data_IF_796256187047
#
_entry.id   IF_796256187047
#
_cell.length_a   1.000
_cell.length_b   1.000
_cell.length_c   1.000
_cell.angle_alpha   90.00
_cell.angle_beta   90.00
_cell.angle_gamma   90.00
#
_symmetry.space_group_name_H-M   'P 1'
#
loop_
_entity.id
_entity.type
_entity.pdbx_description
1 polymer ?
#
# COMPACT_ATOMS: atom_id res chain seq x y z
N UNK A 1 -18.30 -38.00 28.05
CA UNK A 1 -16.79 -37.72 27.73
C UNK A 1 -16.80 -36.39 26.70
N UNK A 2 -16.79 -35.08 27.61
CA UNK A 2 -16.39 -33.60 26.71
C UNK A 2 -15.15 -33.74 25.82
N UNK A 3 -15.34 -33.15 24.55
CA UNK A 3 -14.53 -33.05 23.33
C UNK A 3 -13.44 -32.11 24.01
N UNK A 4 -12.07 -31.89 23.72
CA UNK A 4 -11.17 -31.18 24.00
C UNK A 4 -11.74 -30.30 22.99
N UNK A 5 -11.50 -28.79 23.55
CA UNK A 5 -11.77 -27.82 23.09
C UNK A 5 -10.54 -26.93 22.48
N UNK A 6 -9.89 -27.73 21.56
CA UNK A 6 -8.29 -27.03 21.32
C UNK A 6 -8.21 -26.76 19.94
N UNK A 7 -8.97 -25.62 19.14
CA UNK A 7 -8.35 -24.96 18.37
C UNK A 7 -7.00 -23.97 18.42
N UNK A 8 -6.25 -24.26 17.96
CA UNK A 8 -4.93 -23.24 18.69
C UNK A 8 -5.66 -21.73 18.85
N UNK A 9 -5.69 -20.89 19.35
CA UNK A 9 -6.52 -19.44 19.46
C UNK A 9 -5.13 -18.86 18.91
N UNK A 10 -4.97 -18.81 17.55
CA UNK A 10 -3.76 -17.72 17.62
C UNK A 10 -4.58 -16.83 16.91
N UNK A 11 -4.23 -15.66 17.20
CA UNK A 11 -4.50 -14.13 16.46
C UNK A 11 -3.14 -13.60 15.70
N UNK A 12 -3.59 -13.10 14.29
CA UNK A 12 -2.71 -12.14 13.75
C UNK A 12 -2.88 -10.79 14.53
N UNK A 13 -2.02 -10.33 14.72
CA UNK A 13 -2.34 -8.35 15.40
C UNK A 13 -1.14 -7.87 14.19
N UNK A 14 -1.58 -6.90 13.65
CA UNK A 14 -0.59 -6.01 12.74
C UNK A 14 -0.56 -5.11 13.26
N UNK A 15 0.25 -3.68 13.29
CA UNK A 15 0.38 -2.55 13.55
C UNK A 15 0.53 -1.89 12.70
N UNK A 16 -0.16 -0.89 11.36
CA UNK A 16 0.43 -0.42 10.92
C UNK A 16 0.85 1.03 10.76
N UNK A 17 1.77 1.56 10.18
CA UNK A 17 2.07 3.23 10.55
C UNK A 17 2.29 3.90 9.26
N UNK A 18 1.70 4.61 8.84
CA UNK A 18 2.07 5.80 7.44
C UNK A 18 3.55 6.76 9.01
N UNK A 19 4.57 6.77 7.65
CA UNK A 19 5.87 7.48 8.29
C UNK A 19 6.30 8.13 7.14
N UNK A 20 6.89 9.44 6.96
CA UNK A 20 7.55 10.04 6.17
C UNK A 20 8.49 9.80 5.80
N UNK A 21 9.60 9.10 6.85
CA UNK A 21 10.61 8.62 6.51
C UNK A 21 10.80 7.45 7.14
N UNK A 22 11.54 6.37 6.37
CA UNK A 22 12.09 5.07 7.11
C UNK A 22 12.64 5.13 8.55
N UNK A 23 11.86 4.38 9.52
CA UNK A 23 12.64 4.36 10.75
C UNK A 23 13.27 2.59 11.11
N UNK A 24 13.99 2.67 12.26
CA UNK A 24 14.18 1.41 12.73
C UNK A 24 13.62 0.23 13.19
N UNK A 25 13.07 -0.94 12.69
CA UNK A 25 12.18 -1.77 12.75
C UNK A 25 12.30 -2.53 13.44
N UNK A 26 13.55 -2.83 14.16
CA UNK A 26 14.25 -3.29 15.87
C UNK A 26 13.71 -2.23 16.75
N UNK A 27 13.21 -1.30 16.64
CA UNK A 27 12.89 -0.58 18.04
C UNK A 27 11.49 -1.02 18.53
N UNK A 28 11.12 -1.64 19.84
CA UNK A 28 10.23 -2.02 20.42
C UNK A 28 8.92 -1.45 19.64
N UNK A 29 8.06 -2.27 18.97
CA UNK A 29 6.70 -1.39 18.91
C UNK A 29 5.82 -0.81 20.31
N UNK A 30 5.93 0.15 19.67
CA UNK A 30 5.40 1.04 20.73
C UNK A 30 3.85 0.77 20.51
N UNK A 31 2.96 0.48 21.62
CA UNK A 31 1.52 0.32 21.11
C UNK A 31 1.17 -1.26 21.24
N UNK A 32 2.00 -2.58 21.17
CA UNK A 32 1.73 -3.74 20.50
C UNK A 32 0.70 -4.09 22.17
N UNK A 33 1.45 -3.88 23.05
CA UNK A 33 1.25 -3.91 24.45
C UNK A 33 0.04 -3.39 25.23
N UNK A 34 0.14 -2.14 24.43
CA UNK A 34 -0.66 -1.47 25.01
C UNK A 34 -2.41 -2.46 24.75
N UNK A 35 -2.43 -2.63 23.11
CA UNK A 35 -3.68 -3.19 22.59
C UNK A 35 -3.78 -4.52 23.41
N UNK A 36 -2.42 -5.54 23.08
CA UNK A 36 -3.44 -6.88 24.27
C UNK A 36 -3.43 -6.65 25.38
N UNK A 37 -2.94 -5.20 26.43
CA UNK A 37 -4.23 -5.24 27.42
C UNK A 37 -5.54 -5.01 27.18
N UNK A 38 -5.94 -4.05 26.08
CA UNK A 38 -6.86 -3.19 25.83
C UNK A 38 -8.03 -4.81 25.38
N UNK A 39 -7.29 -5.90 24.63
CA UNK A 39 -8.08 -6.54 24.15
C UNK A 39 -7.83 -8.15 25.52
N UNK A 40 -7.90 -7.40 26.91
CA UNK A 40 -7.44 -8.25 27.77
C UNK A 40 -6.71 -9.99 27.53
N UNK A 41 -6.05 -9.65 26.50
CA UNK A 41 -4.58 -10.80 26.02
C UNK A 41 -3.27 -10.57 26.85
N UNK A 42 -3.18 -10.50 28.11
CA UNK A 42 -2.64 -10.08 28.75
C UNK A 42 -0.93 -11.72 28.77
N UNK A 43 -1.94 -12.75 29.15
CA UNK A 43 -1.61 -14.06 29.44
C UNK A 43 -1.34 -14.63 27.91
N UNK A 44 -1.19 -14.03 26.64
CA UNK A 44 -0.82 -14.35 25.21
C UNK A 44 0.62 -14.57 25.23
N UNK A 45 1.31 -15.70 24.39
CA UNK A 45 2.68 -16.03 24.16
C UNK A 45 2.79 -15.19 22.66
N UNK A 46 3.62 -14.54 22.48
CA UNK A 46 4.48 -14.51 21.20
C UNK A 46 5.11 -15.84 20.62
N UNK A 47 3.99 -16.16 18.94
CA UNK A 47 4.86 -17.34 18.66
C UNK A 47 5.48 -16.69 17.66
N UNK A 48 5.75 -15.88 17.00
CA UNK A 48 6.35 -15.08 15.71
C UNK A 48 5.92 -13.93 15.72
N UNK A 49 6.93 -13.03 15.24
CA UNK A 49 7.19 -11.46 15.01
C UNK A 49 7.84 -11.07 13.49
N UNK A 50 6.86 -10.38 12.96
CA UNK A 50 7.92 -10.08 11.78
C UNK A 50 7.76 -8.57 11.76
N UNK A 51 8.52 -7.82 10.89
CA UNK A 51 8.53 -6.42 10.94
C UNK A 51 8.87 -6.55 9.12
N UNK A 52 8.01 -4.92 8.70
CA UNK A 52 7.94 -4.73 7.04
C UNK A 52 8.03 -3.25 6.78
N UNK A 53 8.54 -3.19 6.09
CA UNK A 53 8.70 -1.31 5.61
C UNK A 53 8.02 -1.00 4.08
N UNK A 54 6.96 -0.82 3.70
CA UNK A 54 6.20 -0.78 2.30
C UNK A 54 6.75 0.85 1.82
N UNK A 55 7.70 0.96 0.79
CA UNK A 55 7.55 2.04 0.33
C UNK A 55 6.62 2.29 -0.62
N UNK A 56 5.36 3.11 0.04
CA UNK A 56 4.92 3.94 -0.63
C UNK A 56 5.14 5.09 -1.92
N UNK A 57 6.07 5.29 -1.58
CA UNK A 57 6.66 6.55 -3.17
C UNK A 57 7.94 5.86 -3.00
N UNK A 58 7.89 5.84 -4.42
CA UNK A 58 9.64 5.04 -4.82
C UNK A 58 9.84 6.48 -6.59
N UNK A 59 10.27 7.24 -6.39
CA UNK A 59 10.83 7.69 -7.41
C UNK A 59 11.64 6.76 -8.63
N UNK A 60 10.95 7.23 -9.76
CA UNK A 60 11.95 6.68 -11.07
C UNK A 60 13.22 6.70 -11.14
N UNK A 61 13.69 5.35 -11.11
CA UNK A 61 15.40 5.21 -11.21
C UNK A 61 15.67 5.83 -11.82
N UNK A 62 17.18 6.51 -11.65
CA UNK A 62 17.90 7.17 -12.21
C UNK A 62 18.96 6.25 -13.32
N UNK A 63 18.96 7.40 -14.57
CA UNK A 63 20.02 6.23 -15.43
C UNK A 63 20.91 5.51 -15.12
N UNK A 64 21.29 5.87 -14.02
CA UNK A 64 22.41 5.39 -13.51
C UNK A 64 22.29 4.37 -12.77
N UNK A 65 21.00 4.31 -12.09
CA UNK A 65 20.48 3.14 -10.76
C UNK A 65 20.02 1.50 -12.13
N UNK A 66 20.04 2.01 -13.53
CA UNK A 66 18.84 0.64 -14.52
C UNK A 66 21.08 0.18 -14.58
N UNK A 67 21.05 -1.11 -14.53
CA UNK A 67 21.72 -2.45 -14.91
C UNK A 67 21.57 -2.91 -15.98
N UNK A 68 22.02 -2.77 -17.23
CA UNK A 68 21.74 -3.17 -18.30
C UNK A 68 21.61 -5.17 -18.27
N UNK A 69 20.09 -5.28 -18.81
CA UNK A 69 19.57 -6.39 -19.19
C UNK A 69 18.98 -6.77 -17.42
N UNK A 70 19.31 -6.31 -16.61
CA UNK A 70 18.75 -6.73 -15.14
C UNK A 70 17.19 -5.86 -14.57
N UNK A 71 15.97 -6.40 -14.70
CA UNK A 71 14.84 -6.19 -14.29
C UNK A 71 15.13 -6.33 -12.73
N UNK A 72 14.36 -5.62 -12.32
CA UNK A 72 13.91 -5.91 -10.78
C UNK A 72 12.61 -5.71 -10.37
N UNK A 73 11.99 -6.95 -9.37
CA UNK A 73 10.66 -7.21 -9.32
C UNK A 73 10.39 -7.25 -7.98
N UNK A 74 9.20 -7.08 -7.47
CA UNK A 74 8.78 -7.54 -6.31
C UNK A 74 8.77 -6.22 -5.80
N UNK A 75 9.01 -6.07 -4.69
CA UNK A 75 8.90 -4.15 -3.72
C UNK A 75 9.93 -2.85 -4.50
N UNK A 76 11.09 -3.54 -4.66
CA UNK A 76 12.31 -3.24 -5.74
C UNK A 76 12.14 -2.87 -6.78
N UNK A 77 10.98 -3.63 -7.63
CA UNK A 77 10.43 -3.56 -8.93
C UNK A 77 9.19 -2.84 -8.88
N UNK A 78 9.24 -1.88 -7.63
CA UNK A 78 7.71 -1.29 -7.41
C UNK A 78 6.28 -2.02 -7.80
N UNK A 79 6.52 -3.04 -7.16
CA UNK A 79 5.34 -4.22 -7.75
C UNK A 79 4.27 -3.57 -6.67
N UNK A 80 4.53 -3.19 -5.46
CA UNK A 80 3.62 -2.81 -4.60
C UNK A 80 2.91 -1.62 -5.67
N UNK A 81 1.13 -0.96 -5.11
CA UNK A 81 0.76 0.56 -5.26
C UNK A 81 1.27 1.29 -4.69
N UNK A 82 1.37 2.26 -5.65
CA UNK A 82 1.74 3.74 -4.39
C UNK A 82 0.98 3.96 -3.33
N UNK A 83 -0.08 4.57 -3.43
CA UNK A 83 -0.98 4.69 -2.72
C UNK A 83 -1.76 3.71 -1.57
N UNK A 84 -1.80 3.15 -1.93
CA UNK A 84 -2.14 1.62 -0.85
C UNK A 84 -1.11 0.92 -0.55
N UNK A 85 -0.01 0.43 -0.73
CA UNK A 85 1.21 -0.20 -0.87
C UNK A 85 0.04 -1.91 -0.61
N UNK A 86 -0.62 -1.98 -1.83
CA UNK A 86 -1.29 -3.25 -1.79
C UNK A 86 -0.51 -3.77 -3.46
N UNK A 87 -0.33 -4.92 -2.85
CA UNK A 87 0.74 -5.54 -3.57
C UNK A 87 0.18 -7.23 -3.94
N UNK A 88 -1.03 -7.61 -3.16
CA UNK A 88 -1.47 -9.29 -3.38
C UNK A 88 -1.84 -9.51 -4.55
N UNK A 89 -2.39 -9.26 -5.09
CA UNK A 89 -3.18 -8.98 -6.35
C UNK A 89 -1.88 -8.56 -8.09
N UNK A 90 -1.44 -7.77 -7.61
CA UNK A 90 -0.54 -7.23 -8.08
C UNK A 90 1.01 -7.91 -8.75
N UNK A 91 1.38 -8.72 -7.44
CA UNK A 91 2.75 -9.17 -7.41
C UNK A 91 2.55 -11.03 -8.64
N UNK A 92 1.60 -11.59 -8.61
CA UNK A 92 1.38 -12.32 -9.34
C UNK A 92 1.00 -12.07 -10.93
N UNK A 93 0.15 -11.35 -11.06
CA UNK A 93 0.18 -11.18 -12.19
C UNK A 93 1.24 -10.41 -13.06
N UNK A 94 2.14 -9.30 -12.35
CA UNK A 94 3.25 -8.84 -12.94
C UNK A 94 4.59 -10.15 -12.80
N UNK A 95 4.72 -10.73 -11.94
CA UNK A 95 5.14 -12.32 -12.38
C UNK A 95 4.60 -12.75 -13.55
N UNK A 96 3.73 -13.18 -14.13
CA UNK A 96 3.56 -13.96 -15.24
C UNK A 96 3.49 -13.11 -16.69
N UNK A 97 3.32 -11.96 -16.44
CA UNK A 97 3.79 -11.04 -17.56
C UNK A 97 5.15 -10.89 -18.14
N UNK A 98 5.79 -10.90 -16.93
CA UNK A 98 7.68 -11.33 -17.17
C UNK A 98 8.20 -12.75 -17.65
N UNK A 99 7.12 -13.13 -17.37
CA UNK A 99 7.39 -14.77 -17.60
C UNK A 99 6.93 -15.06 -19.19
N UNK A 100 5.65 -14.05 -19.44
CA UNK A 100 5.29 -14.59 -20.52
C UNK A 100 6.64 -13.56 -21.82
N UNK A 101 6.30 -12.34 -21.22
CA UNK A 101 7.59 -11.33 -22.11
C UNK A 101 8.98 -12.13 -22.19
N UNK A 102 9.73 -12.93 -20.99
CA UNK A 102 10.87 -13.51 -21.45
C UNK A 102 10.75 -14.90 -21.97
N UNK A 103 9.88 -15.51 -22.25
CA UNK A 103 9.52 -16.51 -23.14
C UNK A 103 9.03 -16.12 -24.43
N UNK A 104 8.90 -15.29 -24.82
CA UNK A 104 8.31 -14.76 -26.57
C UNK A 104 9.12 -13.62 -26.92
N UNK A 105 9.45 -12.51 -26.36
CA UNK A 105 10.45 -11.46 -26.63
C UNK A 105 11.78 -11.73 -26.26
N UNK A 106 12.57 -12.52 -25.18
CA UNK A 106 13.39 -12.60 -24.73
C UNK A 106 14.38 -11.27 -24.15
N UNK A 107 13.00 -10.82 -24.01
CA UNK A 107 13.55 -9.24 -22.97
C UNK A 107 12.61 -9.63 -21.84
N UNK A 108 13.48 -9.39 -20.39
CA UNK A 108 12.41 -9.14 -19.32
C UNK A 108 11.49 -8.04 -19.76
N UNK A 109 10.10 -8.18 -18.95
CA UNK A 109 9.87 -6.77 -19.14
C UNK A 109 10.26 -6.00 -17.13
N UNK A 110 10.64 -5.22 -17.40
CA UNK A 110 10.20 -4.29 -15.81
C UNK A 110 9.18 -3.92 -15.73
N UNK A 111 9.22 -2.81 -14.64
CA UNK A 111 7.91 -2.29 -14.38
C UNK A 111 8.05 -0.85 -15.25
N UNK A 112 6.43 -1.33 -16.33
CA UNK A 112 6.10 -0.33 -16.90
C UNK A 112 5.73 1.15 -16.52
N UNK A 113 5.89 2.45 -16.56
CA UNK A 113 5.38 3.20 -16.10
C UNK A 113 4.05 3.57 -16.04
N UNK A 114 3.19 3.39 -14.55
CA UNK A 114 1.95 4.00 -14.71
C UNK A 114 1.86 4.91 -15.55
N UNK A 115 0.53 5.37 -15.98
CA UNK A 115 0.01 6.11 -16.93
C UNK A 115 0.04 7.35 -16.33
N UNK A 116 0.21 8.38 -17.11
CA UNK A 116 0.45 9.94 -15.90
C UNK A 116 -0.79 10.14 -14.78
N UNK A 117 -1.93 10.01 -16.10
CA UNK A 117 -2.83 10.36 -14.52
C UNK A 117 -2.91 9.51 -13.18
N UNK A 118 -2.50 8.50 -13.39
CA UNK A 118 -2.39 7.30 -12.30
C UNK A 118 -1.70 7.68 -11.34
N UNK A 119 -0.51 8.36 -11.86
CA UNK A 119 0.79 8.91 -10.91
C UNK A 119 0.20 9.95 -10.24
N UNK A 120 -0.56 11.07 -11.11
CA UNK A 120 -1.02 11.86 -10.24
C UNK A 120 -2.28 11.94 -9.61
N UNK A 121 -2.99 10.70 -9.30
CA UNK A 121 -3.76 10.53 -8.53
C UNK A 121 -3.23 9.91 -6.97
N UNK A 122 -2.52 9.01 -7.54
CA UNK A 122 -1.67 8.32 -6.13
C UNK A 122 -1.05 9.43 -5.44
N UNK A 123 0.24 10.81 -6.42
CA UNK A 123 0.47 11.66 -5.68
C UNK A 123 -0.59 12.41 -4.68
N UNK A 124 -1.51 12.44 -5.23
CA UNK A 124 -2.34 13.35 -4.52
C UNK A 124 -2.76 12.66 -3.09
N UNK A 125 -3.12 11.15 -3.65
CA UNK A 125 -3.69 10.39 -2.09
C UNK A 125 -2.66 10.30 -1.65
N UNK A 126 -1.20 9.86 -1.85
CA UNK A 126 0.05 10.01 -0.52
C UNK A 126 0.41 11.12 0.07
N UNK A 127 -0.04 12.27 -0.80
CA UNK A 127 0.21 14.10 0.11
C UNK A 127 -1.13 14.34 0.95
N UNK A 128 -1.80 13.58 0.89
CA UNK A 128 -3.44 13.96 2.10
C UNK A 128 -2.38 13.48 3.15
N UNK A 129 -2.62 12.25 3.41
CA UNK A 129 -1.25 11.64 4.69
C UNK A 129 -0.20 11.88 5.45
N UNK A 130 0.47 12.37 4.20
CA UNK A 130 1.73 13.22 4.68
C UNK A 130 1.61 14.62 5.02
N UNK A 131 0.28 15.17 5.11
CA UNK A 131 0.25 16.81 5.40
C UNK A 131 -0.33 16.62 6.66
N UNK A 132 -1.28 15.43 6.85
CA UNK A 132 -1.92 15.23 8.37
C UNK A 132 -2.27 14.00 8.39
N UNK A 133 -1.17 13.73 9.21
CA UNK A 133 -1.15 12.04 9.37
C UNK A 133 -1.92 11.22 10.47
N UNK A 134 -2.64 12.44 11.52
CA UNK A 134 -3.50 12.54 12.58
C UNK A 134 -4.99 12.13 11.86
N UNK A 135 -4.86 12.18 10.71
CA UNK A 135 -6.13 12.48 10.20
C UNK A 135 -6.50 10.57 9.42
N UNK A 136 -4.83 10.16 9.18
CA UNK A 136 -5.31 8.91 8.17
C UNK A 136 -6.05 8.00 8.56
N UNK A 137 -6.33 7.33 9.55
CA UNK A 137 -6.86 6.65 10.04
C UNK A 137 -8.64 7.12 9.81
N UNK A 138 -9.38 8.44 9.90
CA UNK A 138 -10.62 8.75 9.69
C UNK A 138 -10.62 8.57 7.98
N UNK A 139 -9.49 8.32 6.91
CA UNK A 139 -9.67 8.32 5.79
C UNK A 139 -10.38 7.24 5.41
N UNK A 140 -9.27 6.36 5.82
CA UNK A 140 -9.54 4.73 5.80
C UNK A 140 -10.92 4.38 6.28
N UNK A 141 -11.06 4.74 7.42
CA UNK A 141 -12.31 4.84 8.12
C UNK A 141 -13.75 5.06 6.88
N UNK A 142 -13.61 6.00 6.56
CA UNK A 142 -14.72 6.53 5.35
C UNK A 142 -14.08 5.45 4.42
N UNK A 143 -13.54 5.18 3.50
CA UNK A 143 -13.11 4.17 2.89
C UNK A 143 -14.26 3.04 2.73
N UNK A 144 -14.13 2.45 3.90
CA UNK A 144 -14.64 1.28 4.64
C UNK A 144 -15.84 1.50 4.78
N UNK A 145 -16.72 2.75 5.09
CA UNK A 145 -18.30 3.08 5.28
C UNK A 145 -19.16 3.24 3.85
N UNK A 146 -18.05 3.96 3.15
CA UNK A 146 -18.69 4.52 1.66
C UNK A 146 -18.87 3.58 0.60
N UNK A 147 -18.95 2.20 0.47
CA UNK A 147 -19.52 1.49 0.06
C UNK A 147 -19.00 -0.47 0.51
N UNK A 148 -19.40 -1.06 -0.58
CA UNK A 148 -19.63 -2.46 -0.67
C UNK A 148 -18.07 -3.13 -0.45
N UNK A 149 -17.17 -3.96 0.42
CA UNK A 149 -15.94 -4.43 0.32
C UNK A 149 -15.29 -4.38 -0.87
N UNK A 150 -16.28 -5.23 -2.16
CA UNK A 150 -16.11 -5.46 -3.73
C UNK A 150 -15.71 -4.24 -3.81
N UNK A 151 -15.71 -2.65 -4.00
CA UNK A 151 -15.46 -1.97 -4.56
C UNK A 151 -13.97 -1.02 -4.39
N UNK A 152 -13.49 -1.28 -2.85
CA UNK A 152 -12.95 -0.56 -2.97
C UNK A 152 -11.38 -1.73 -3.28
N UNK A 153 -11.49 -3.15 -3.45
CA UNK A 153 -10.56 -4.18 -3.77
C UNK A 153 -9.98 -3.34 -5.40
N UNK A 154 -11.15 -3.64 -6.23
CA UNK A 154 -10.77 -3.66 -7.44
C UNK A 154 -9.82 -2.23 -7.71
N UNK A 155 -10.34 -0.76 -7.17
CA UNK A 155 -9.39 0.32 -6.75
C UNK A 155 -7.98 -0.08 -6.65
N UNK A 156 -7.47 -0.66 -5.29
CA UNK A 156 -6.51 -1.14 -4.64
C UNK A 156 -5.49 -2.10 -5.64
N UNK A 157 -6.19 -2.93 -6.40
CA UNK A 157 -5.54 -4.04 -7.15
C UNK A 157 -5.52 -3.57 -8.53
N UNK A 158 -5.80 -2.63 -9.01
CA UNK A 158 -5.39 -2.20 -10.68
C UNK A 158 -6.34 -2.67 -11.30
N UNK A 159 -7.99 -3.37 -10.81
CA UNK A 159 -8.40 -4.25 -11.89
C UNK A 159 -9.97 -2.76 -11.61
N UNK A 160 -9.78 -1.59 -11.02
CA UNK A 160 -10.82 -0.24 -10.98
C UNK A 160 -10.86 0.23 -12.16
N UNK A 161 -12.45 -0.02 -12.83
CA UNK A 161 -12.60 0.84 -13.43
C UNK A 161 -12.70 2.57 -12.95
N UNK A 162 -12.93 3.12 -14.15
CA UNK A 162 -13.33 4.53 -14.02
C UNK A 162 -14.53 4.87 -13.10
N UNK A 163 -15.05 4.16 -12.95
CA UNK A 163 -16.43 4.93 -11.68
C UNK A 163 -16.06 4.11 -10.50
N UNK A 164 -14.97 3.27 -10.50
CA UNK A 164 -14.76 2.80 -8.92
C UNK A 164 -13.67 3.64 -8.20
N UNK A 165 -12.86 4.54 -9.28
CA UNK A 165 -11.86 5.51 -8.75
C UNK A 165 -13.03 7.48 -8.50
N UNK A 166 -13.73 7.09 -8.91
CA UNK A 166 -14.77 8.68 -8.67
C UNK A 166 -15.67 8.19 -7.48
N UNK A 167 -15.70 6.54 -7.14
CA UNK A 167 -16.43 6.54 -6.03
C UNK A 167 -15.41 6.45 -5.16
N UNK A 168 -14.38 6.22 -4.78
CA UNK A 168 -13.30 6.36 -4.49
C UNK A 168 -12.59 8.00 -3.55
N UNK A 169 -12.76 8.57 -4.93
CA UNK A 169 -12.62 10.31 -4.69
C UNK A 169 -13.80 10.64 -3.86
N UNK A 170 -14.80 10.50 -4.19
CA UNK A 170 -16.44 10.67 -3.32
C UNK A 170 -16.30 10.95 -1.86
N UNK A 171 -16.01 9.44 -2.03
CA UNK A 171 -15.69 8.87 -0.18
C UNK A 171 -14.63 10.13 0.56
N UNK A 172 -13.62 10.48 -0.18
CA UNK A 172 -12.56 10.86 0.52
C UNK A 172 -12.90 12.40 0.77
N UNK A 173 -12.49 13.07 2.12
CA UNK A 173 -12.64 14.36 2.63
C UNK A 173 -12.48 15.08 1.55
N UNK A 174 -12.98 15.86 0.95
CA UNK A 174 -12.77 17.00 -0.17
C UNK A 174 -12.02 17.99 -0.22
N UNK A 175 -12.05 18.59 1.04
CA UNK A 175 -11.20 19.72 1.42
C UNK A 175 -9.78 19.01 1.89
N UNK A 176 -9.20 17.83 1.88
CA UNK A 176 -7.57 17.72 2.55
C UNK A 176 -7.31 17.06 1.36
N UNK A 177 -7.79 16.08 -0.50
CA UNK A 177 -7.54 15.73 -0.91
C UNK A 177 -7.78 16.99 -2.53
N UNK A 178 -8.54 18.13 -2.49
CA UNK A 178 -8.22 19.06 -3.46
C UNK A 178 -6.95 20.27 -3.21
N UNK A 179 -6.91 20.06 -1.50
CA UNK A 179 -5.47 20.97 -0.89
C UNK A 179 -4.28 20.25 -1.54
N UNK A 180 -4.47 18.76 -1.37
CA UNK A 180 -3.72 17.84 -1.58
C UNK A 180 -3.45 18.33 -3.92
N UNK A 181 -4.47 17.87 -4.25
CA UNK A 181 -4.56 18.04 -5.70
C UNK A 181 -4.10 19.56 -6.37
N UNK A 182 -4.06 20.56 -5.33
CA UNK A 182 -3.66 21.56 -5.50
C UNK A 182 -2.18 22.15 -5.44
N UNK A 183 -1.60 21.55 -4.72
CA UNK A 183 0.02 21.16 -4.53
C UNK A 183 0.49 20.29 -5.06
N UNK A 184 -0.38 19.29 -5.90
CA UNK A 184 0.46 18.65 -6.82
C UNK A 184 0.27 19.43 -7.95
N UNK A 185 -0.19 20.02 -8.43
CA UNK A 185 -0.76 20.78 -9.56
C UNK A 185 0.40 22.19 -9.06
N UNK A 186 0.63 22.84 -8.65
CA UNK A 186 2.29 23.79 -8.12
C UNK A 186 3.55 22.77 -8.26
N UNK A 187 3.25 21.82 -7.69
CA UNK A 187 4.69 20.86 -7.85
C UNK A 187 5.35 20.45 -9.40
N UNK A 188 3.94 19.92 -10.53
CA UNK A 188 3.98 19.50 -11.78
C UNK A 188 4.28 20.56 -12.85
N UNK A 189 4.28 21.68 -12.04
CA UNK A 189 4.53 23.28 -13.13
C UNK A 189 5.63 23.68 -13.27
N UNK A 190 6.27 23.34 -11.79
CA UNK A 190 8.12 23.17 -11.61
C UNK A 190 9.08 22.14 -11.99
N UNK A 191 8.30 21.17 -12.64
CA UNK A 191 9.60 19.87 -13.61
C UNK A 191 8.86 19.94 -14.78
#
# INVERSE_FOLDING_TARGET
MPVPDRCPRNALVEMVRFAPAPFNLNAPAAGVDGLLVERGWVGASCVREEHAMLPLNQPDPSSDELIADVVRAGTSGRTLRADSGYGVLRLPARADGCADATVREYEPQGHLREPYLRRWLDGIFLRAPATQPERVFGYFQRLTEAGPPIRLLPFLSDFGRCRDVVQVMAALPPVAFLRAAAMQLAAGRAS
#
